data_IF_234645830636
#
_entry.id   IF_234645830636
#
_cell.length_a   1.000
_cell.length_b   1.000
_cell.length_c   1.000
_cell.angle_alpha   90.00
_cell.angle_beta   90.00
_cell.angle_gamma   90.00
#
_symmetry.space_group_name_H-M   'P 1'
#
loop_
_entity.id
_entity.type
_entity.pdbx_description
1 polymer ?
#
# COMPACT_ATOMS: atom_id res chain seq x y z
N UNK A 1 -2.78 -23.02 31.66
CA UNK A 1 -2.58 -23.58 30.59
C UNK A 1 -3.20 -23.07 29.18
N UNK A 2 -4.57 -23.58 29.39
CA UNK A 2 -5.28 -22.89 28.10
C UNK A 2 -5.05 -21.34 27.45
N UNK A 3 -4.84 -20.64 28.34
CA UNK A 3 -4.35 -19.03 27.71
C UNK A 3 -2.91 -19.43 27.20
N UNK A 4 -2.23 -19.92 27.58
CA UNK A 4 -0.93 -20.16 26.67
C UNK A 4 -0.89 -20.63 25.31
N UNK A 5 -1.76 -21.31 25.15
CA UNK A 5 -2.13 -22.44 23.83
C UNK A 5 -2.84 -21.32 23.15
N UNK A 6 -3.61 -20.74 23.83
CA UNK A 6 -4.64 -19.59 22.97
C UNK A 6 -3.48 -18.65 22.20
N UNK A 7 -2.54 -18.23 23.39
CA UNK A 7 -1.84 -16.80 22.99
C UNK A 7 -1.05 -17.44 21.77
N UNK A 8 -0.26 -18.61 21.95
CA UNK A 8 0.39 -18.80 20.62
C UNK A 8 -0.12 -19.78 19.56
N UNK A 9 -1.34 -19.94 19.45
CA UNK A 9 -2.04 -20.79 18.37
C UNK A 9 -3.03 -19.17 17.60
N UNK A 10 -3.15 -18.07 18.03
CA UNK A 10 -3.51 -16.66 17.76
C UNK A 10 -1.74 -16.09 16.98
N UNK A 11 -0.52 -16.31 17.84
CA UNK A 11 0.15 -16.00 17.06
C UNK A 11 0.95 -16.63 16.03
N UNK A 12 0.84 -17.98 15.87
CA UNK A 12 1.11 -18.70 14.65
C UNK A 12 0.33 -18.49 13.34
N UNK A 13 -1.13 -18.41 13.73
CA UNK A 13 -2.16 -17.97 12.83
C UNK A 13 -1.59 -16.73 12.35
N UNK A 14 -1.90 -15.54 12.91
CA UNK A 14 -1.67 -14.06 12.33
C UNK A 14 -0.53 -14.24 12.11
N UNK A 15 0.69 -14.83 11.76
CA UNK A 15 2.17 -15.01 11.47
C UNK A 15 2.14 -15.48 10.17
N UNK A 16 1.34 -16.58 9.97
CA UNK A 16 1.32 -17.54 8.79
C UNK A 16 0.68 -16.84 7.65
N UNK A 17 -0.49 -16.09 8.54
CA UNK A 17 -1.03 -15.42 7.13
C UNK A 17 -0.45 -14.06 6.48
N UNK A 18 0.16 -13.05 7.53
CA UNK A 18 1.83 -12.23 7.02
C UNK A 18 2.69 -13.05 6.30
N UNK A 19 3.29 -14.11 6.62
CA UNK A 19 4.19 -14.68 5.78
C UNK A 19 3.63 -15.15 4.39
N UNK A 20 2.45 -15.96 4.62
CA UNK A 20 1.67 -16.09 2.67
C UNK A 20 1.37 -15.02 2.00
N UNK A 21 0.96 -13.80 2.80
CA UNK A 21 0.76 -12.57 2.21
C UNK A 21 1.95 -11.66 2.10
N UNK A 22 3.16 -11.90 2.23
CA UNK A 22 4.52 -12.04 1.95
C UNK A 22 5.28 -13.00 0.88
N UNK A 23 4.71 -14.03 0.32
CA UNK A 23 5.28 -14.93 -0.25
C UNK A 23 4.10 -14.00 -2.13
N UNK A 24 2.99 -13.66 -1.77
CA UNK A 24 2.15 -13.17 -2.58
C UNK A 24 2.60 -11.91 -3.63
N UNK A 25 3.01 -11.17 -2.43
CA UNK A 25 3.95 -9.48 -2.79
C UNK A 25 5.15 -9.98 -3.44
N UNK A 26 6.19 -10.77 -3.40
CA UNK A 26 6.96 -11.23 -3.56
C UNK A 26 6.89 -11.70 -5.00
N UNK A 27 5.93 -12.77 -5.20
CA UNK A 27 5.14 -13.36 -6.33
C UNK A 27 4.96 -12.15 -7.37
N UNK A 28 4.24 -11.41 -6.60
CA UNK A 28 3.65 -10.19 -7.93
C UNK A 28 4.95 -9.38 -8.03
N UNK A 29 5.27 -8.73 -6.99
CA UNK A 29 7.12 -7.78 -7.22
C UNK A 29 7.77 -8.36 -8.14
N UNK A 30 7.61 -9.99 -8.36
CA UNK A 30 8.71 -10.63 -9.05
C UNK A 30 8.06 -10.78 -10.77
N UNK A 31 6.66 -11.23 -10.60
CA UNK A 31 6.29 -11.23 -11.93
C UNK A 31 5.91 -9.98 -12.76
N UNK A 32 6.01 -8.73 -11.63
CA UNK A 32 5.69 -7.16 -12.53
C UNK A 32 7.59 -7.26 -13.12
N UNK A 33 8.50 -7.91 -12.46
CA UNK A 33 9.80 -7.33 -13.22
C UNK A 33 10.37 -8.39 -14.28
N UNK A 34 9.65 -9.88 -13.89
CA UNK A 34 9.97 -10.40 -15.17
C UNK A 34 9.56 -10.71 -16.16
N UNK A 35 8.13 -10.88 -16.07
CA UNK A 35 7.08 -10.90 -17.35
C UNK A 35 6.59 -9.64 -18.11
N UNK A 36 6.88 -10.04 -19.25
CA UNK A 36 6.32 -8.69 -20.07
C UNK A 36 5.13 -8.64 -20.51
N UNK A 37 4.20 -9.53 -20.18
CA UNK A 37 2.81 -9.62 -20.50
C UNK A 37 2.46 -8.96 -18.85
N UNK A 38 2.82 -8.90 -17.55
CA UNK A 38 2.33 -9.01 -16.54
C UNK A 38 2.88 -7.38 -16.85
N UNK A 39 3.51 -7.10 -17.04
CA UNK A 39 4.32 -5.14 -17.69
C UNK A 39 2.86 -4.48 -17.92
N UNK A 40 2.25 -5.04 -19.00
CA UNK A 40 1.50 -4.58 -19.23
C UNK A 40 -0.11 -4.21 -18.30
N UNK A 41 -0.09 -5.31 -17.79
CA UNK A 41 -1.32 -5.21 -16.98
C UNK A 41 -0.22 -4.46 -15.52
N UNK A 42 0.61 -4.17 -15.07
CA UNK A 42 1.07 -3.35 -13.93
C UNK A 42 1.01 -1.68 -14.43
N UNK A 43 1.18 -1.84 -15.50
CA UNK A 43 1.60 -0.46 -16.42
C UNK A 43 0.07 0.21 -16.21
N UNK A 44 -1.27 -0.35 -15.98
CA UNK A 44 -2.57 -0.01 -15.71
C UNK A 44 -2.67 0.94 -13.80
N UNK A 45 -2.10 -0.04 -13.68
CA UNK A 45 -1.27 0.75 -12.06
C UNK A 45 -0.41 1.56 -11.19
N UNK A 46 0.78 1.43 -12.70
CA UNK A 46 1.47 2.22 -12.24
C UNK A 46 1.99 3.52 -13.26
N UNK A 47 0.68 4.59 -12.92
CA UNK A 47 0.76 5.66 -12.89
C UNK A 47 1.46 6.89 -12.43
N UNK A 48 1.71 6.20 -11.05
CA UNK A 48 2.92 7.27 -9.94
C UNK A 48 4.43 6.95 -10.98
N UNK A 49 5.29 8.00 -11.25
CA UNK A 49 6.39 7.81 -11.96
C UNK A 49 7.69 6.98 -11.19
N UNK A 50 7.52 5.92 -11.38
CA UNK A 50 8.71 5.65 -10.57
C UNK A 50 8.00 3.71 -10.89
N UNK A 51 7.60 3.33 -11.76
CA UNK A 51 7.37 2.06 -12.39
C UNK A 51 8.24 0.81 -11.23
N UNK A 52 9.53 1.02 -11.36
CA UNK A 52 10.92 0.39 -10.48
C UNK A 52 10.80 0.59 -9.14
N UNK A 53 10.52 1.93 -8.63
CA UNK A 53 10.25 2.13 -7.33
C UNK A 53 9.21 1.46 -6.64
N UNK A 54 8.01 1.23 -7.43
CA UNK A 54 6.75 0.57 -6.82
C UNK A 54 7.15 -1.18 -7.06
N UNK A 55 7.61 -1.46 -7.60
CA UNK A 55 7.70 -3.16 -7.72
C UNK A 55 9.38 -3.20 -6.73
N UNK A 56 10.25 -2.42 -6.54
CA UNK A 56 11.45 -2.80 -5.99
C UNK A 56 10.56 -2.47 -4.19
N UNK A 57 9.62 -1.66 -4.01
CA UNK A 57 8.93 -1.31 -2.77
C UNK A 57 7.97 -2.42 -2.32
N UNK A 58 7.35 -3.18 -3.33
CA UNK A 58 6.46 -4.34 -3.15
C UNK A 58 7.30 -5.19 -2.76
N UNK A 59 8.79 -5.59 -3.42
CA UNK A 59 9.19 -6.50 -3.30
C UNK A 59 10.11 -6.59 -2.07
N UNK A 60 10.29 -5.22 -1.70
CA UNK A 60 11.04 -5.03 -0.09
C UNK A 60 9.93 -5.43 1.23
N UNK A 61 8.64 -4.47 0.97
CA UNK A 61 7.86 -4.64 1.75
C UNK A 61 7.32 -6.36 1.98
N UNK A 62 7.85 -7.16 0.72
CA UNK A 62 7.09 -8.39 0.24
C UNK A 62 7.98 -9.77 1.34
N UNK A 63 9.75 -8.82 1.24
CA UNK A 63 10.43 -9.89 1.77
C UNK A 63 10.55 -9.51 3.01
N UNK A 64 10.20 -8.09 3.83
CA UNK A 64 10.33 -7.98 5.17
C UNK A 64 8.89 -9.25 5.72
N UNK A 65 7.60 -8.45 5.36
CA UNK A 65 6.59 -9.45 5.57
C UNK A 65 6.91 -11.11 5.61
N UNK A 66 7.51 -11.28 4.76
CA UNK A 66 8.07 -13.05 4.65
C UNK A 66 8.78 -13.10 5.76
N UNK A 67 9.99 -12.57 6.19
CA UNK A 67 11.10 -12.62 7.50
C UNK A 67 10.07 -12.82 8.64
N UNK A 68 9.49 -11.40 8.92
CA UNK A 68 8.80 -10.71 10.30
C UNK A 68 7.91 -12.75 10.53
N UNK A 69 6.81 -12.74 9.23
CA UNK A 69 5.93 -14.17 9.11
C UNK A 69 7.13 -15.39 9.36
N UNK A 70 7.76 -15.24 9.15
CA UNK A 70 8.98 -16.50 9.25
C UNK A 70 9.22 -16.51 10.89
N UNK A 71 9.55 -15.54 11.67
CA UNK A 71 10.18 -15.60 12.37
C UNK A 71 9.17 -15.34 13.56
N UNK A 72 7.84 -15.10 13.48
CA UNK A 72 6.81 -15.23 14.43
C UNK A 72 6.47 -16.49 14.46
N UNK A 73 6.10 -17.53 12.97
CA UNK A 73 5.63 -18.76 12.74
C UNK A 73 6.81 -19.95 13.15
N UNK A 74 7.79 -19.76 12.98
CA UNK A 74 8.92 -20.65 13.69
C UNK A 74 9.57 -20.21 15.03
N UNK A 75 9.36 -19.26 15.61
CA UNK A 75 9.40 -18.64 17.03
C UNK A 75 8.15 -18.94 17.91
N UNK A 76 7.25 -19.24 17.24
CA UNK A 76 5.85 -19.77 18.45
C UNK A 76 5.78 -21.17 18.10
N UNK A 77 6.33 -21.73 17.04
CA UNK A 77 6.44 -23.28 16.81
C UNK A 77 7.52 -24.25 17.62
N UNK A 78 8.42 -23.19 17.16
CA UNK A 78 10.19 -23.98 17.82
C UNK A 78 10.51 -23.38 19.53
N UNK A 79 9.02 -22.48 20.06
CA UNK A 79 9.25 -22.47 20.84
C UNK A 79 10.57 -21.09 21.74
N UNK A 80 11.43 -20.83 20.41
CA UNK A 80 12.69 -20.39 20.40
C UNK A 80 12.66 -19.14 20.75
N UNK A 81 12.97 -18.67 22.17
CA UNK A 81 12.53 -16.91 22.93
C UNK A 81 13.54 -16.29 21.76
N UNK A 82 14.53 -16.13 21.13
CA UNK A 82 15.57 -15.39 20.61
C UNK A 82 14.53 -14.78 19.07
N UNK A 83 14.12 -15.85 18.62
CA UNK A 83 13.14 -15.80 17.22
C UNK A 83 11.98 -14.79 18.07
N UNK A 84 11.42 -15.33 18.85
CA UNK A 84 10.49 -14.64 19.60
C UNK A 84 10.48 -13.07 20.01
N UNK A 85 11.71 -12.83 20.22
CA UNK A 85 12.39 -11.79 20.86
C UNK A 85 12.81 -10.86 19.49
N UNK A 86 13.44 -11.48 18.35
CA UNK A 86 13.23 -10.83 17.05
C UNK A 86 12.11 -10.43 16.54
N UNK A 87 11.17 -11.05 16.42
CA UNK A 87 9.97 -11.06 16.20
C UNK A 87 9.80 -9.27 16.54
N UNK A 88 9.21 -9.60 17.90
CA UNK A 88 8.95 -8.49 18.66
C UNK A 88 9.04 -7.15 18.12
N UNK A 89 10.77 -7.08 18.06
CA UNK A 89 11.46 -5.88 17.88
C UNK A 89 11.12 -5.41 16.35
N UNK A 90 10.74 -6.54 15.25
CA UNK A 90 10.89 -5.87 14.17
C UNK A 90 9.27 -5.08 13.85
N UNK A 91 8.02 -6.16 14.97
CA UNK A 91 6.53 -5.43 14.75
C UNK A 91 6.64 -4.50 15.85
N UNK A 92 7.48 -3.75 16.48
CA UNK A 92 7.88 -2.82 17.05
C UNK A 92 7.86 -1.84 16.18
N UNK A 93 9.14 -1.90 15.70
CA UNK A 93 9.62 -0.99 14.15
C UNK A 93 8.50 -0.56 13.78
N UNK A 94 7.85 -1.69 13.11
CA UNK A 94 6.68 -1.13 11.81
C UNK A 94 5.96 -0.74 12.77
N UNK A 95 5.24 -0.75 13.73
CA UNK A 95 4.59 0.29 14.66
C UNK A 95 4.36 1.57 14.56
N UNK A 96 6.17 1.82 15.02
CA UNK A 96 6.74 2.91 14.71
C UNK A 96 6.21 3.78 13.37
N UNK A 97 6.93 2.73 12.37
CA UNK A 97 6.81 3.59 10.95
C UNK A 97 5.61 3.84 10.52
N UNK A 98 4.48 3.20 10.60
CA UNK A 98 3.33 2.93 10.83
C UNK A 98 2.23 4.05 10.93
N UNK A 99 2.77 4.28 12.42
CA UNK A 99 2.55 6.03 13.43
C UNK A 99 3.29 7.36 12.31
N UNK A 100 4.26 7.01 11.99
CA UNK A 100 5.28 7.99 11.43
C UNK A 100 4.73 8.91 10.11
N UNK A 101 4.25 7.28 9.48
CA UNK A 101 3.40 7.30 8.06
C UNK A 101 1.87 8.53 8.29
N UNK A 102 1.55 7.60 9.12
CA UNK A 102 0.07 7.92 9.38
C UNK A 102 0.10 9.99 9.72
N UNK A 103 1.56 10.40 10.69
CA UNK A 103 1.32 11.30 10.82
C UNK A 103 1.88 12.28 10.12
N UNK A 104 2.77 11.71 9.05
CA UNK A 104 2.90 12.54 7.94
C UNK A 104 1.99 12.82 6.81
N UNK A 105 1.57 11.72 6.20
CA UNK A 105 0.15 11.49 5.19
C UNK A 105 -0.89 12.95 6.01
N UNK A 106 -1.41 12.64 7.10
CA UNK A 106 -2.36 13.35 7.44
C UNK A 106 -1.92 15.42 7.88
N UNK A 107 -0.34 15.37 7.92
CA UNK A 107 0.18 16.85 7.79
C UNK A 107 0.40 17.18 5.99
N UNK A 108 0.56 15.96 5.54
CA UNK A 108 0.53 17.01 3.96
C UNK A 108 -0.36 16.50 2.84
N UNK A 109 -1.70 15.79 3.53
CA UNK A 109 -2.95 15.40 3.05
C UNK A 109 -3.36 17.16 2.92
N UNK A 110 -3.68 18.04 3.51
CA UNK A 110 -3.86 19.05 3.52
C UNK A 110 -3.50 19.97 3.07
N UNK A 111 -2.04 20.33 2.31
CA UNK A 111 -1.42 21.33 1.84
C UNK A 111 -1.10 20.82 0.30
N UNK A 112 -1.42 22.03 -0.51
CA UNK A 112 -1.41 22.32 -1.85
C UNK A 112 -0.36 21.77 -2.42
N UNK A 113 0.55 21.32 -1.81
CA UNK A 113 1.53 20.22 -1.83
C UNK A 113 1.54 19.18 -2.54
N UNK A 114 0.16 18.77 -2.07
CA UNK A 114 -0.41 17.04 -2.53
C UNK A 114 -0.58 17.62 -3.84
N UNK A 115 -1.93 18.17 -4.29
CA UNK A 115 -2.52 18.90 -5.62
C UNK A 115 -0.84 18.79 -6.52
N UNK A 116 0.09 19.70 -6.34
CA UNK A 116 0.84 19.81 -7.11
C UNK A 116 2.13 18.17 -7.05
N UNK A 117 2.03 17.82 -6.58
CA UNK A 117 2.45 16.20 -5.96
C UNK A 117 1.50 15.38 -7.25
N UNK A 118 -0.19 15.35 -7.21
CA UNK A 118 -0.74 14.72 -7.99
C UNK A 118 -0.73 15.13 -9.27
N UNK A 119 -0.51 16.40 -9.40
CA UNK A 119 -1.09 17.42 -10.76
C UNK A 119 0.56 16.68 -11.35
N UNK A 120 1.63 16.70 -11.13
CA UNK A 120 3.16 16.69 -11.74
C UNK A 120 2.88 15.18 -12.27
N UNK A 121 2.52 14.05 -10.98
CA UNK A 121 2.38 12.64 -11.58
C UNK A 121 1.45 12.82 -12.91
N UNK A 122 0.33 13.03 -12.94
CA UNK A 122 -0.70 13.19 -14.15
C UNK A 122 -0.19 13.71 -15.19
N UNK A 123 1.11 15.00 -15.48
CA UNK A 123 1.48 14.97 -16.80
C UNK A 123 2.35 14.18 -16.91
N UNK A 124 3.54 13.55 -16.09
CA UNK A 124 4.74 12.54 -16.47
C UNK A 124 3.60 11.30 -17.33
N UNK A 125 2.13 10.94 -16.81
CA UNK A 125 1.89 10.13 -17.41
C UNK A 125 1.68 10.76 -19.03
N UNK A 126 0.84 11.23 -18.75
CA UNK A 126 0.30 12.19 -20.39
C UNK A 126 1.62 11.57 -21.26
N UNK A 127 2.46 12.36 -20.37
CA UNK A 127 3.86 12.30 -21.40
C UNK A 127 4.61 10.95 -21.82
N UNK A 128 4.23 10.28 -20.81
CA UNK A 128 4.39 8.74 -21.29
C UNK A 128 3.44 7.77 -21.89
N UNK A 129 2.43 8.05 -22.47
CA UNK A 129 1.40 7.69 -23.42
C UNK A 129 1.86 7.89 -24.64
N UNK A 130 2.35 9.04 -24.74
CA UNK A 130 2.85 10.02 -26.17
C UNK A 130 3.78 8.53 -26.72
N UNK A 131 4.68 7.58 -25.86
CA UNK A 131 5.23 6.42 -26.31
C UNK A 131 4.44 5.27 -27.44
N UNK A 132 3.21 4.99 -26.95
CA UNK A 132 2.02 4.25 -27.61
C UNK A 132 1.91 2.96 -26.47
N UNK A 133 2.06 3.34 -25.50
CA UNK A 133 1.78 1.78 -24.46
C UNK A 133 0.11 2.30 -24.11
N UNK A 134 -0.52 0.82 -24.91
CA UNK A 134 -2.15 1.11 -25.13
C UNK A 134 -2.65 1.24 -23.22
N UNK A 135 -2.04 1.06 -22.79
CA UNK A 135 -2.59 0.63 -20.91
C UNK A 135 -2.74 1.22 -20.12
N UNK A 136 -1.22 2.62 -20.44
CA UNK A 136 -1.30 4.00 -19.97
C UNK A 136 -2.58 4.81 -20.38
N UNK A 137 -3.05 4.83 -21.74
CA UNK A 137 -3.69 5.35 -22.04
C UNK A 137 -5.16 5.47 -21.55
N UNK A 138 -5.31 3.95 -21.66
CA UNK A 138 -6.89 3.20 -20.78
C UNK A 138 -6.88 3.74 -19.88
N UNK A 139 -5.72 3.80 -18.79
CA UNK A 139 -6.03 4.14 -17.50
C UNK A 139 -6.06 5.44 -17.26
N UNK A 140 -5.54 6.26 -17.78
CA UNK A 140 -5.34 7.97 -17.87
C UNK A 140 -7.38 8.16 -18.62
N UNK A 141 -7.63 7.44 -19.55
CA UNK A 141 -9.20 7.54 -19.78
C UNK A 141 -9.76 7.20 -19.18
N UNK A 142 -9.85 6.02 -18.47
CA UNK A 142 -10.41 5.65 -17.09
C UNK A 142 -10.43 6.98 -16.04
N UNK A 143 -9.30 7.13 -15.47
CA UNK A 143 -8.99 8.48 -14.46
C UNK A 143 -9.94 9.70 -14.44
N UNK A 144 -9.57 9.89 -15.83
CA UNK A 144 -10.30 11.54 -16.60
C UNK A 144 -11.72 10.96 -16.39
N UNK A 145 -12.04 10.17 -16.97
CA UNK A 145 -13.79 9.65 -16.98
C UNK A 145 -14.65 9.49 -15.92
N UNK A 146 -13.66 9.12 -14.59
CA UNK A 146 -14.60 8.65 -13.05
C UNK A 146 -14.26 9.60 -12.48
N UNK A 147 -13.07 10.66 -12.65
CA UNK A 147 -13.07 11.53 -11.79
C UNK A 147 -13.27 13.05 -11.86
N UNK A 148 -13.74 13.09 -13.30
CA UNK A 148 -14.46 13.98 -14.05
C UNK A 148 -13.43 15.29 -14.60
N UNK A 149 -12.19 14.93 -14.78
CA UNK A 149 -11.17 15.91 -14.83
C UNK A 149 -10.35 16.09 -16.18
N UNK A 150 -9.67 16.81 -16.32
CA UNK A 150 -8.52 16.88 -17.61
C UNK A 150 -7.48 17.13 -17.21
N UNK A 151 -6.33 16.50 -17.50
CA UNK A 151 -4.89 16.81 -17.25
C UNK A 151 -4.28 16.90 -16.14
N UNK A 152 -3.15 17.25 -15.74
CA UNK A 152 -2.66 17.15 -14.46
C UNK A 152 -3.22 18.42 -13.57
N UNK A 153 -3.15 19.26 -13.95
CA UNK A 153 -3.40 20.65 -13.30
C UNK A 153 -4.38 20.89 -14.01
N UNK A 154 -4.68 21.01 -15.18
CA UNK A 154 -5.83 21.50 -16.19
C UNK A 154 -5.58 20.57 -17.45
N UNK A 155 -6.78 21.01 -18.21
CA UNK A 155 -6.42 20.54 -19.92
C UNK A 155 -5.75 21.14 -20.63
N UNK A 156 -5.13 22.54 -20.29
CA UNK A 156 -3.87 23.17 -20.65
C UNK A 156 -2.37 22.33 -20.46
N UNK A 157 -2.39 21.08 -19.89
CA UNK A 157 -1.17 20.46 -20.09
C UNK A 157 -1.43 19.54 -21.22
N UNK A 158 -2.12 18.92 -21.79
CA UNK A 158 -2.36 18.33 -23.25
C UNK A 158 -1.26 19.39 -24.19
N UNK A 159 -2.25 20.81 -24.35
CA UNK A 159 -1.92 21.46 -25.38
C UNK A 159 0.02 21.79 -25.43
N UNK A 160 0.46 22.36 -24.06
CA UNK A 160 1.87 21.99 -23.30
C UNK A 160 2.40 21.49 -24.16
N UNK A 161 2.10 19.96 -24.18
CA UNK A 161 2.74 18.79 -24.21
C UNK A 161 2.79 18.30 -26.34
N UNK A 162 2.20 19.37 -26.72
CA UNK A 162 1.57 19.47 -28.01
C UNK A 162 0.98 17.69 -28.38
N UNK A 163 -0.28 17.44 -27.51
CA UNK A 163 -0.91 16.24 -27.47
C UNK A 163 -2.29 16.46 -27.73
N UNK A 164 -2.68 15.64 -28.35
CA UNK A 164 -4.59 16.03 -28.70
C UNK A 164 -5.18 15.33 -26.84
N UNK A 165 -6.70 15.95 -26.69
CA UNK A 165 -7.32 15.51 -25.50
C UNK A 165 -7.88 14.01 -25.82
N UNK A 166 -7.51 13.29 -24.69
CA UNK A 166 -8.16 12.00 -24.60
C UNK A 166 -9.84 12.16 -25.00
N UNK A 167 -10.67 11.18 -25.24
CA UNK A 167 -11.93 11.23 -25.46
C UNK A 167 -12.63 11.27 -23.77
N UNK A 168 -12.21 10.51 -23.17
CA UNK A 168 -12.61 10.94 -21.45
C UNK A 168 -12.57 12.65 -20.98
N UNK A 169 -11.61 13.27 -21.55
CA UNK A 169 -11.77 14.96 -21.07
C UNK A 169 -12.97 15.54 -21.03
N UNK A 170 -13.55 15.21 -22.64
CA UNK A 170 -14.99 15.82 -22.48
C UNK A 170 -16.49 15.51 -22.07
N UNK A 171 -17.11 16.14 -21.88
CA UNK A 171 -18.23 16.05 -21.39
C UNK A 171 -19.36 16.40 -22.61
N UNK A 172 -21.03 16.37 -22.50
CA UNK A 172 -21.82 16.81 -23.52
C UNK A 172 -22.46 17.97 -22.15
N UNK A 173 -22.21 19.23 -22.75
CA UNK A 173 -22.73 20.18 -21.70
C UNK A 173 -24.15 20.13 -22.57
N UNK A 174 -25.50 19.82 -21.77
CA UNK A 174 -26.91 19.98 -22.10
C UNK A 174 -27.00 21.28 -22.41
N UNK A 175 -26.17 22.46 -21.78
CA UNK A 175 -26.78 23.63 -21.68
C UNK A 175 -26.76 24.49 -22.96
N UNK A 176 -25.52 24.08 -23.40
CA UNK A 176 -24.95 24.32 -24.53
C UNK A 176 -25.38 23.55 -25.83
N UNK A 177 -25.37 22.69 -25.86
CA UNK A 177 -25.91 21.55 -26.35
C UNK A 177 -24.57 20.72 -27.39
N UNK A 178 -23.35 21.14 -26.50
CA UNK A 178 -22.16 20.66 -27.11
C UNK A 178 -21.50 20.27 -26.11
N UNK A 179 -20.49 19.04 -27.08
CA UNK A 179 -19.37 18.86 -25.94
C UNK A 179 -18.23 19.98 -25.79
N UNK A 180 -18.12 19.83 -24.15
CA UNK A 180 -17.51 20.36 -23.66
C UNK A 180 -16.01 19.63 -22.82
N UNK A 181 -14.95 20.41 -22.24
CA UNK A 181 -14.05 19.66 -21.82
C UNK A 181 -13.75 20.00 -20.66
N UNK A 182 -13.86 19.00 -19.52
CA UNK A 182 -13.25 19.35 -18.17
C UNK A 182 -12.50 20.00 -17.51
N UNK A 183 -12.64 21.53 -16.74
CA UNK A 183 -11.65 22.64 -16.43
C UNK A 183 -10.51 22.43 -15.59
N UNK A 184 -11.24 21.19 -14.78
CA UNK A 184 -10.64 20.55 -13.47
C UNK A 184 -9.61 19.81 -14.04
N UNK A 185 -8.41 19.96 -13.53
CA UNK A 185 -7.35 19.06 -13.01
C UNK A 185 -7.21 18.20 -12.20
N UNK A 186 -6.77 16.67 -12.62
CA UNK A 186 -7.40 15.10 -12.28
C UNK A 186 -6.18 15.18 -10.50
N UNK A 187 -5.23 16.15 -10.60
CA UNK A 187 -4.30 16.02 -9.36
C UNK A 187 -5.11 16.50 -8.69
N UNK A 188 -6.05 17.48 -8.29
CA UNK A 188 -7.26 18.32 -7.29
C UNK A 188 -7.99 17.20 -7.64
N UNK A 189 -9.10 16.82 -8.19
CA UNK A 189 -9.77 15.74 -8.15
C UNK A 189 -9.25 14.72 -7.53
N UNK A 190 -8.29 14.41 -7.42
CA UNK A 190 -7.51 12.57 -6.99
C UNK A 190 -7.21 12.97 -5.66
N UNK A 191 -6.73 14.24 -5.22
CA UNK A 191 -6.99 14.68 -3.93
C UNK A 191 -8.22 14.07 -3.03
N UNK A 192 -9.25 15.11 -3.59
CA UNK A 192 -10.75 15.31 -3.24
C UNK A 192 -11.32 13.90 -3.00
N UNK A 193 -11.11 12.80 -4.02
CA UNK A 193 -11.47 11.25 -3.87
C UNK A 193 -10.71 10.60 -2.94
N UNK A 194 -9.34 11.14 -2.60
CA UNK A 194 -8.54 10.65 -1.33
C UNK A 194 -9.36 11.07 -0.45
N UNK A 195 -9.41 12.19 0.38
CA UNK A 195 -9.76 12.92 1.34
C UNK A 195 -11.16 12.48 1.76
N UNK A 196 -12.34 12.23 0.61
CA UNK A 196 -13.47 11.67 0.71
C UNK A 196 -13.13 10.54 1.16
N UNK A 197 -12.69 9.69 0.96
CA UNK A 197 -12.39 8.26 1.07
C UNK A 197 -11.25 8.14 2.50
N UNK A 198 -10.99 9.18 2.78
CA UNK A 198 -9.60 9.37 4.27
C UNK A 198 -10.47 8.49 5.83
N UNK A 199 -11.26 8.12 5.61
CA UNK A 199 -12.38 7.61 6.88
C UNK A 199 -11.67 6.15 6.46
N UNK A 200 -12.27 6.03 5.44
CA UNK A 200 -11.77 3.83 5.19
C UNK A 200 -10.74 3.53 5.68
N UNK A 201 -9.51 4.57 4.59
CA UNK A 201 -8.40 4.28 5.17
C UNK A 201 -7.56 4.18 6.43
N UNK A 202 -8.10 5.37 7.24
CA UNK A 202 -8.01 5.60 8.82
C UNK A 202 -7.97 4.65 9.25
N UNK A 203 -10.08 3.62 9.10
CA UNK A 203 -9.90 2.37 9.93
C UNK A 203 -9.25 1.30 9.68
N UNK A 204 -8.73 0.65 7.90
CA UNK A 204 -8.00 -0.25 7.97
C UNK A 204 -6.82 0.16 8.42
N UNK A 205 -5.62 1.20 8.71
CA UNK A 205 -4.51 1.84 9.22
C UNK A 205 -4.97 1.20 10.97
N UNK A 206 -5.74 1.23 11.48
CA UNK A 206 -6.46 1.23 12.73
C UNK A 206 -6.44 -0.11 13.24
N UNK A 207 -6.93 -1.34 12.58
CA UNK A 207 -7.37 -2.20 12.28
C UNK A 207 -5.94 -3.10 12.11
N UNK A 208 -5.26 -2.97 11.42
CA UNK A 208 -3.79 -3.56 11.19
C UNK A 208 -2.96 -2.83 12.26
N UNK A 209 -2.95 -1.58 13.13
CA UNK A 209 -2.72 -1.21 14.24
C UNK A 209 -2.74 -2.36 15.10
N UNK A 210 -3.83 -2.52 15.70
CA UNK A 210 -4.87 -3.30 16.73
C UNK A 210 -4.16 -4.75 17.01
N UNK A 211 -4.51 -5.10 15.17
CA UNK A 211 -3.37 -6.61 15.20
C UNK A 211 -2.17 -6.89 15.52
N UNK A 212 -1.37 -5.58 15.26
CA UNK A 212 -0.23 -5.82 15.35
C UNK A 212 0.00 -5.26 17.26
N UNK A 213 -0.77 -4.72 17.11
CA UNK A 213 -0.48 -4.92 18.98
C UNK A 213 -0.77 -6.17 19.79
N UNK A 214 -1.54 -6.47 19.28
CA UNK A 214 -2.53 -8.21 19.94
C UNK A 214 -1.12 -9.17 19.45
N UNK A 215 -0.59 -8.77 18.47
CA UNK A 215 0.50 -9.98 18.29
C UNK A 215 1.98 -9.85 19.42
N UNK A 216 2.33 -8.66 19.42
CA UNK A 216 3.27 -7.71 20.44
C UNK A 216 2.73 -8.64 21.97
N UNK A 217 1.60 -7.99 22.18
CA UNK A 217 1.19 -8.41 23.24
C UNK A 217 1.37 -10.01 23.72
N UNK A 218 0.68 -11.02 22.83
CA UNK A 218 0.51 -12.08 22.69
C UNK A 218 2.28 -12.97 22.32
N UNK A 219 3.25 -12.23 21.68
CA UNK A 219 4.76 -12.92 21.84
C UNK A 219 5.14 -12.19 23.25
N UNK A 220 4.97 -11.15 24.16
CA UNK A 220 5.43 -11.24 24.85
C UNK A 220 4.55 -11.78 26.53
N UNK A 221 3.64 -12.55 26.33
CA UNK A 221 2.96 -13.39 27.03
C UNK A 221 3.62 -14.40 27.01
N UNK A 222 3.92 -14.91 25.57
CA UNK A 222 4.83 -16.18 25.73
C UNK A 222 6.27 -16.07 26.12
N UNK A 223 6.93 -15.12 25.96
CA UNK A 223 8.50 -14.82 26.42
C UNK A 223 8.22 -14.99 28.06
N UNK A 224 7.75 -14.43 28.16
CA UNK A 224 7.32 -14.45 30.01
C UNK A 224 6.61 -15.57 30.99
N UNK A 225 5.54 -16.20 30.00
CA UNK A 225 5.35 -17.16 30.28
C UNK A 225 6.77 -19.14 30.65
N UNK A 226 7.05 -18.69 29.66
CA UNK A 226 8.29 -19.75 29.03
C UNK A 226 9.32 -19.18 29.65
N UNK A 227 10.14 -17.54 30.29
CA UNK A 227 10.85 -17.25 30.94
C UNK A 227 11.31 -18.06 32.34
N UNK A 228 9.59 -17.91 33.11
CA UNK A 228 9.60 -18.88 34.47
C UNK A 228 10.36 -20.28 34.95
N UNK A 229 11.53 -20.43 35.66
CA UNK A 229 12.25 -21.72 35.62
C UNK A 229 11.00 -22.36 35.85
N UNK A 230 11.39 -23.70 35.48
CA UNK A 230 9.88 -25.05 35.97
C UNK A 230 10.60 -24.95 36.97
N UNK A 231 9.07 -25.08 38.10
CA UNK A 231 9.35 -26.08 39.58
C UNK A 231 10.09 -27.17 39.65
N UNK A 232 11.46 -27.34 40.42
CA UNK A 232 12.51 -28.22 40.29
C UNK A 232 11.26 -29.39 40.99
N UNK A 233 10.92 -30.19 40.72
CA UNK A 233 10.25 -31.40 41.15
C UNK A 233 11.40 -32.38 41.83
N UNK A 234 11.52 -31.84 43.37
CA UNK A 234 11.77 -32.74 44.18
C UNK A 234 11.11 -34.09 44.34
N UNK A 235 12.16 -34.65 43.03
CA UNK A 235 12.40 -36.46 44.06
C UNK A 235 12.16 -36.65 45.40
N UNK A 236 10.73 -36.74 45.88
CA UNK A 236 11.35 -37.42 47.37
C UNK A 236 11.29 -38.89 47.12
#
# INVERSE_FOLDING_TARGET
MARLLAARYCLFVSSLFIWLFGIVLLVLGGLLRSDPDVRQIAEYFTVFDNYWAASVTTLFVGACLLLVGFLGCCGAFFESKRLLIAYNVFMVFFVILELAVMGLVWKHAKEEAMDRYLSSAFRRLITKSKNAFVDIEYFLDNIQFKLQCCGGAGPQDYEKLEMDYMGSCFYYDHEKEAAAVYQQGCGREMRRFLMGKSLAVGLICLFVLLIQLGSIASAVYVLRVSGKPKPKVTAV
#
